data_IF_142199718238
#
_entry.id   IF_142199718238
#
_cell.length_a   1.000
_cell.length_b   1.000
_cell.length_c   1.000
_cell.angle_alpha   90.00
_cell.angle_beta   90.00
_cell.angle_gamma   90.00
#
_symmetry.space_group_name_H-M   'P 1'
#
loop_
_entity.id
_entity.type
_entity.pdbx_description
1 polymer ?
#
# COMPACT_ATOMS: atom_id res chain seq x y z
N UNK A 1 8.36 1.85 -14.92
CA UNK A 1 6.87 1.58 -15.11
C UNK A 1 6.29 3.19 -14.66
N UNK A 2 5.60 3.70 -15.69
CA UNK A 2 4.74 4.70 -15.82
C UNK A 2 4.10 5.12 -15.01
N UNK A 3 3.22 6.08 -14.10
CA UNK A 3 2.39 6.01 -13.03
C UNK A 3 1.06 5.81 -13.67
N UNK A 4 0.76 5.93 -15.01
CA UNK A 4 -0.29 4.93 -15.40
C UNK A 4 -0.73 3.90 -15.00
N UNK A 5 0.83 2.81 -15.49
CA UNK A 5 0.67 1.63 -15.21
C UNK A 5 0.82 1.31 -13.60
N UNK A 6 1.42 2.21 -13.08
CA UNK A 6 1.07 1.89 -12.05
C UNK A 6 -0.35 1.93 -11.29
N UNK A 7 -0.71 2.70 -11.34
CA UNK A 7 -2.43 3.29 -11.24
C UNK A 7 -3.58 2.10 -11.59
N UNK A 8 -3.27 1.53 -12.79
CA UNK A 8 -3.69 0.29 -13.09
C UNK A 8 -3.40 -1.10 -12.39
N UNK A 9 -2.03 -1.09 -11.45
CA UNK A 9 -1.64 -2.14 -10.85
C UNK A 9 -2.67 -1.91 -9.16
N UNK A 10 -2.55 -0.89 -9.16
CA UNK A 10 -3.02 -0.28 -7.35
C UNK A 10 -4.84 -0.46 -7.80
N UNK A 11 -5.24 -0.17 -8.98
CA UNK A 11 -6.84 0.49 -9.08
C UNK A 11 -7.51 -0.90 -7.82
N UNK A 12 -7.16 -2.63 -8.57
CA UNK A 12 -7.82 -3.78 -8.01
C UNK A 12 -7.68 -3.96 -6.68
N UNK A 13 -6.71 -3.30 -5.91
CA UNK A 13 -6.47 -3.00 -4.60
C UNK A 13 -7.11 -2.21 -3.45
N UNK A 14 -7.65 -0.90 -4.30
CA UNK A 14 -8.58 0.08 -3.74
C UNK A 14 -9.94 -0.97 -2.96
N UNK A 15 -9.44 -1.48 -1.81
CA UNK A 15 -10.82 -2.33 -1.62
C UNK A 15 -10.50 -2.62 0.42
N UNK A 16 -11.65 -1.81 1.20
CA UNK A 16 -10.92 -1.94 2.80
C UNK A 16 -10.79 -3.46 3.25
N UNK A 17 -11.05 -4.76 2.91
CA UNK A 17 -10.80 -6.16 2.85
C UNK A 17 -9.32 -6.65 2.66
N UNK A 18 -9.15 -5.67 1.38
CA UNK A 18 -7.91 -6.11 1.31
C UNK A 18 -6.64 -5.31 1.91
N UNK A 19 -5.91 -6.04 2.09
CA UNK A 19 -4.12 -5.44 2.75
C UNK A 19 -3.22 -5.11 1.29
N UNK A 20 -2.29 -4.33 1.59
CA UNK A 20 -1.17 -4.33 0.91
C UNK A 20 0.05 -3.77 1.07
N UNK A 21 1.39 -4.40 1.08
CA UNK A 21 2.57 -4.03 1.76
C UNK A 21 3.56 -3.21 1.71
N UNK A 22 3.49 -2.48 2.45
CA UNK A 22 4.43 -1.38 2.36
C UNK A 22 5.68 -1.23 3.06
N UNK A 23 6.61 -1.19 1.92
CA UNK A 23 8.11 -0.87 2.49
C UNK A 23 8.18 0.76 2.39
N UNK A 24 8.90 1.46 3.34
CA UNK A 24 9.67 2.67 3.74
C UNK A 24 10.93 2.34 3.33
N UNK A 25 11.53 3.57 3.27
CA UNK A 25 13.24 3.92 3.67
C UNK A 25 14.07 3.31 4.62
N UNK A 26 13.26 3.57 5.76
CA UNK A 26 13.23 3.36 7.28
C UNK A 26 12.66 2.16 7.87
N UNK A 27 11.57 2.05 7.56
CA UNK A 27 10.46 0.88 7.90
C UNK A 27 9.90 -0.16 6.33
N UNK A 28 10.04 -1.11 7.24
CA UNK A 28 9.33 -2.25 6.23
C UNK A 28 8.59 -2.96 6.61
N UNK A 29 7.95 -4.20 5.27
CA UNK A 29 6.92 -4.91 6.19
C UNK A 29 5.78 -4.49 6.77
N UNK A 30 4.98 -2.98 6.51
CA UNK A 30 3.92 -2.41 6.98
C UNK A 30 2.77 -3.18 5.95
N UNK A 31 1.92 -2.78 7.14
CA UNK A 31 0.25 -3.68 6.29
C UNK A 31 -0.65 -1.85 6.16
N UNK A 32 -0.79 -2.06 5.04
CA UNK A 32 -1.71 -0.66 4.86
C UNK A 32 -2.60 -1.18 4.04
N UNK A 33 -3.87 -0.33 3.65
CA UNK A 33 -5.14 0.00 2.74
C UNK A 33 -4.61 0.47 1.72
N UNK A 34 -5.32 0.23 0.71
CA UNK A 34 -5.40 1.18 -0.37
C UNK A 34 -6.39 1.86 -0.44
N UNK A 35 -6.63 3.50 -0.12
CA UNK A 35 -8.30 3.89 0.20
C UNK A 35 -8.36 5.00 -1.03
N UNK A 36 -7.04 5.28 -2.02
CA UNK A 36 -7.91 6.34 -3.40
C UNK A 36 -6.39 6.17 -3.93
N UNK A 37 -6.46 6.16 -5.07
CA UNK A 37 -5.12 6.64 -6.35
C UNK A 37 -5.63 7.52 -7.19
N UNK A 38 -4.98 8.74 -6.95
CA UNK A 38 -4.80 9.62 -8.38
C UNK A 38 -3.98 9.73 -9.37
N UNK A 39 -3.71 10.37 -10.46
CA UNK A 39 -2.59 9.92 -11.91
C UNK A 39 -1.24 10.14 -11.02
N UNK A 40 -1.07 10.91 -10.00
CA UNK A 40 -0.01 11.26 -9.41
C UNK A 40 0.27 10.94 -8.21
N UNK A 41 -0.26 10.72 -7.26
CA UNK A 41 -0.56 9.73 -5.61
C UNK A 41 -1.02 8.75 -5.66
N UNK A 42 -0.85 8.07 -4.51
CA UNK A 42 -1.62 6.96 -3.89
C UNK A 42 -2.29 7.08 -2.18
N UNK A 43 -3.30 7.11 -2.12
CA UNK A 43 -3.92 7.29 -0.62
C UNK A 43 -3.79 5.77 -0.07
N UNK A 44 -3.13 5.86 1.10
CA UNK A 44 -2.81 4.62 1.93
C UNK A 44 -3.41 4.94 3.66
N UNK A 45 -3.74 4.08 4.11
CA UNK A 45 -3.97 3.86 5.38
C UNK A 45 -3.64 2.84 6.40
N UNK A 46 -2.61 3.17 6.67
CA UNK A 46 -1.08 2.15 7.39
C UNK A 46 -1.22 1.70 8.99
N UNK A 47 -1.52 0.74 9.23
CA UNK A 47 -1.53 0.09 10.24
C UNK A 47 -0.32 0.53 10.72
N UNK A 48 0.00 1.25 12.72
CA UNK A 48 0.40 1.44 12.98
C UNK A 48 1.05 0.61 14.73
N UNK A 49 2.29 0.51 14.55
CA UNK A 49 2.54 0.04 16.37
C UNK A 49 0.94 -0.18 16.97
N UNK A 50 0.90 0.99 17.18
CA UNK A 50 -0.41 1.45 18.26
C UNK A 50 -1.72 0.77 17.75
N UNK A 51 -1.92 -0.66 18.59
CA UNK A 51 -3.88 -1.14 18.16
C UNK A 51 -4.69 0.33 17.80
N UNK A 52 -5.51 0.08 17.29
CA UNK A 52 -6.45 0.44 16.25
C UNK A 52 -5.67 1.54 15.73
N UNK A 53 -4.80 2.33 15.86
CA UNK A 53 -4.53 3.71 15.20
C UNK A 53 -3.86 3.25 13.71
N UNK A 54 -4.17 4.11 13.02
CA UNK A 54 -4.25 4.36 11.66
C UNK A 54 -3.60 5.15 10.58
N UNK A 55 -2.59 5.30 10.21
CA UNK A 55 -2.11 6.30 9.54
C UNK A 55 -2.54 6.60 8.68
N UNK A 56 -3.24 7.69 7.92
CA UNK A 56 -3.52 7.81 6.85
C UNK A 56 -2.50 8.83 6.36
N UNK A 57 -1.63 8.33 4.67
CA UNK A 57 -1.12 9.11 3.97
C UNK A 57 -1.25 9.13 2.49
N UNK A 58 -0.75 9.97 1.89
CA UNK A 58 -0.91 10.41 0.07
C UNK A 58 0.76 10.12 -0.01
N UNK A 59 1.28 9.35 -0.80
CA UNK A 59 2.77 8.94 -1.19
C UNK A 59 2.83 9.18 -3.11
N UNK A 60 3.38 10.19 -3.17
CA UNK A 60 3.64 9.89 -4.84
C UNK A 60 3.80 8.87 -5.00
N UNK A 61 3.42 8.53 -6.51
CA UNK A 61 3.55 7.62 -7.29
C UNK A 61 5.24 7.64 -8.30
N UNK A 62 5.61 8.99 -8.23
CA UNK A 62 6.62 9.27 -8.74
C UNK A 62 8.06 8.50 -7.99
N UNK A 63 7.90 8.61 -6.78
CA UNK A 63 8.95 7.88 -5.85
C UNK A 63 8.45 6.40 -5.70
N UNK A 64 7.54 5.86 -5.79
CA UNK A 64 6.92 4.71 -5.35
C UNK A 64 7.18 3.52 -6.77
N UNK A 65 7.30 2.52 -6.00
CA UNK A 65 7.79 1.32 -7.00
C UNK A 65 6.72 0.43 -6.12
N UNK A 66 6.03 -0.38 -7.78
CA UNK A 66 5.46 -1.20 -7.35
C UNK A 66 5.73 -2.17 -7.55
N UNK A 67 5.65 -3.32 -6.56
CA UNK A 67 6.05 -4.82 -6.66
C UNK A 67 4.95 -6.16 -6.16
N UNK A 68 5.49 -6.62 -6.01
CA UNK A 68 4.42 -8.26 -5.51
C UNK A 68 4.74 -8.73 -4.67
N UNK A 69 4.33 -8.92 -4.15
CA UNK A 69 4.86 -9.77 -2.13
C UNK A 69 3.99 -10.84 -2.29
N UNK A 70 5.05 -11.97 -2.71
CA UNK A 70 4.73 -13.12 -2.71
C UNK A 70 4.69 -14.12 -1.29
N UNK A 71 5.13 -13.51 0.10
CA UNK A 71 4.96 -13.99 1.01
C UNK A 71 3.76 -13.94 1.88
N UNK A 72 2.56 -13.03 1.50
CA UNK A 72 1.37 -12.82 1.49
C UNK A 72 0.44 -13.07 0.59
N UNK A 73 -0.83 -13.53 1.23
CA UNK A 73 -2.00 -13.71 0.59
C UNK A 73 -3.04 -12.70 0.57
N UNK A 74 -4.29 -12.47 -0.58
CA UNK A 74 -5.15 -11.60 -0.31
C UNK A 74 -6.13 -12.05 0.64
N UNK A 75 -6.77 -10.91 1.43
CA UNK A 75 -7.72 -11.42 2.19
C UNK A 75 -9.03 -11.22 1.93
N UNK A 76 -9.30 -10.85 1.13
CA UNK A 76 -10.43 -11.12 0.66
C UNK A 76 -11.41 -12.37 0.02
N UNK A 77 -12.36 -12.35 1.10
CA UNK A 77 -13.00 -13.81 1.09
C UNK A 77 -14.09 -14.27 -0.01
N UNK A 78 -14.57 -12.83 -0.79
CA UNK A 78 -15.33 -13.06 -2.37
C UNK A 78 -14.14 -12.93 -3.47
N UNK A 79 -13.11 -12.77 -3.71
CA UNK A 79 -12.01 -13.21 -4.31
C UNK A 79 -11.30 -14.46 -4.14
N UNK A 80 -10.88 -15.26 -5.15
CA UNK A 80 -10.24 -16.50 -5.00
C UNK A 80 -8.62 -16.18 -4.43
N UNK A 81 -8.53 -16.79 -3.27
CA UNK A 81 -6.96 -16.71 -2.82
C UNK A 81 -6.29 -16.52 -3.47
N UNK A 82 -5.10 -15.40 -4.04
CA UNK A 82 -4.16 -14.81 -4.25
C UNK A 82 -2.92 -15.02 -3.70
N UNK A 83 -1.98 -15.87 -3.81
CA UNK A 83 -0.47 -15.91 -3.22
C UNK A 83 0.35 -14.86 -3.55
N UNK A 84 -0.16 -13.51 -4.06
CA UNK A 84 0.11 -12.47 -4.33
C UNK A 84 -0.43 -11.10 -3.55
N UNK A 85 0.13 -10.09 -3.17
CA UNK A 85 -0.13 -9.06 -2.54
C UNK A 85 0.74 -8.06 -3.10
N UNK A 86 -0.16 -6.49 -3.38
CA UNK A 86 0.54 -5.83 -4.01
C UNK A 86 1.62 -5.39 -2.87
N UNK A 87 2.61 -4.97 -3.10
CA UNK A 87 3.80 -4.40 -2.68
C UNK A 87 4.51 -2.37 -2.94
N UNK A 88 4.30 -1.73 -1.90
CA UNK A 88 4.45 -0.29 -2.72
C UNK A 88 6.04 -0.19 -1.88
N UNK A 89 7.14 0.14 -2.90
CA UNK A 89 7.91 0.52 -2.34
C UNK A 89 8.74 2.03 -2.16
N UNK A 90 8.44 2.59 -1.22
CA UNK A 90 8.75 4.33 -1.29
C UNK A 90 10.23 4.78 -0.59
N UNK A 91 10.32 4.73 -1.90
CA UNK A 91 11.93 6.11 -1.79
C UNK A 91 12.03 7.24 -0.65
N UNK A 92 10.96 7.55 0.38
CA UNK A 92 11.13 8.25 1.52
C UNK A 92 11.07 7.48 2.66
N UNK A 93 11.56 8.19 3.84
CA UNK A 93 10.91 8.00 5.09
C UNK A 93 9.53 8.00 5.62
N UNK A 94 9.37 6.58 5.92
CA UNK A 94 8.05 7.12 6.72
C UNK A 94 7.86 8.66 7.43
N UNK A 95 6.63 9.15 7.54
CA UNK A 95 6.15 10.30 7.66
C UNK A 95 6.32 10.37 9.46
N UNK A 96 6.40 11.23 10.01
CA UNK A 96 5.73 10.93 11.51
C UNK A 96 4.35 10.77 12.09
N UNK A 97 4.33 9.78 12.97
CA UNK A 97 2.68 9.53 13.16
C UNK A 97 2.75 10.92 13.87
N UNK A 98 1.60 11.88 14.13
CA UNK A 98 1.38 12.28 15.08
C UNK A 98 -0.35 12.04 15.66
N UNK A 99 -0.16 11.99 16.45
CA UNK A 99 -1.03 11.48 17.90
C UNK A 99 -1.92 12.55 18.39
#
# INVERSE_FOLDING_TARGET
>A
MTNHEKRKKIIPWIDPEERVTVHFLDEKDLNAEVTGTTEELVDLSIETKAPHITQRISVPLRITEVSEDLGHYTRDPERPLQHRRLMLIVDEKRPPVIY
#
